data_IF_990400049374
#
_entry.id   IF_990400049374
#
_cell.length_a   1.000
_cell.length_b   1.000
_cell.length_c   1.000
_cell.angle_alpha   90.00
_cell.angle_beta   90.00
_cell.angle_gamma   90.00
#
_symmetry.space_group_name_H-M   'P 1'
#
loop_
_entity.id
_entity.type
_entity.pdbx_description
1 polymer ?
#
# COMPACT_ATOMS: atom_id res chain seq x y z
N UNK A 1 7.63 17.04 5.35
CA UNK A 1 8.08 15.88 4.92
C UNK A 1 7.20 14.68 5.34
N UNK A 2 6.51 13.83 4.78
CA UNK A 2 5.59 13.09 4.66
C UNK A 2 6.90 12.11 4.42
N UNK A 3 6.26 11.09 6.29
CA UNK A 3 7.36 10.02 6.49
C UNK A 3 6.51 9.02 6.17
N UNK A 4 7.76 7.79 5.22
CA UNK A 4 7.59 6.37 4.86
C UNK A 4 7.57 5.56 6.04
N UNK A 5 6.39 4.78 6.30
CA UNK A 5 6.53 3.81 7.19
C UNK A 5 7.87 2.77 7.17
N UNK A 6 8.43 3.03 7.98
CA UNK A 6 9.72 1.56 8.31
C UNK A 6 9.17 0.35 8.23
N UNK A 7 9.98 -0.12 7.54
CA UNK A 7 10.18 -2.02 7.97
C UNK A 7 10.07 -2.17 9.66
N UNK A 8 9.28 -3.28 9.62
CA UNK A 8 9.36 -3.92 11.21
C UNK A 8 9.75 -5.25 10.59
N UNK A 9 10.97 -5.20 11.32
CA UNK A 9 11.84 -6.74 10.91
C UNK A 9 12.70 -6.98 11.86
N UNK A 10 12.85 -8.09 12.68
CA UNK A 10 14.00 -8.13 13.85
C UNK A 10 15.28 -8.83 13.29
N UNK A 11 14.78 -9.56 12.42
CA UNK A 11 15.70 -10.46 11.80
C UNK A 11 16.62 -9.88 10.76
N UNK A 12 15.94 -8.86 10.15
CA UNK A 12 16.49 -8.45 8.99
C UNK A 12 18.03 -8.15 8.81
N UNK A 13 18.70 -7.45 10.00
CA UNK A 13 19.79 -6.82 10.51
C UNK A 13 20.73 -8.10 10.78
N UNK A 14 20.32 -9.10 11.17
CA UNK A 14 21.52 -10.15 10.95
C UNK A 14 21.99 -11.18 10.20
N UNK A 15 20.51 -11.46 9.24
CA UNK A 15 20.65 -11.52 8.00
C UNK A 15 21.57 -11.20 7.14
N UNK A 16 21.72 -10.02 6.98
CA UNK A 16 22.00 -8.86 6.10
C UNK A 16 23.96 -9.56 6.39
N UNK A 17 23.87 -9.19 8.51
CA UNK A 17 25.55 -9.07 8.61
C UNK A 17 26.26 -10.78 8.41
N UNK A 18 25.11 -11.58 8.50
CA UNK A 18 25.47 -13.15 8.49
C UNK A 18 25.67 -13.25 7.31
N UNK A 19 25.36 -12.62 5.88
CA UNK A 19 25.83 -12.72 4.59
C UNK A 19 24.48 -13.39 3.51
N UNK A 20 23.69 -13.75 4.46
CA UNK A 20 22.34 -14.54 3.83
C UNK A 20 21.55 -13.76 3.64
N UNK A 21 21.54 -12.45 3.38
CA UNK A 21 20.33 -11.53 2.46
C UNK A 21 21.58 -10.64 2.03
N UNK A 22 21.72 -10.27 0.92
CA UNK A 22 22.59 -9.06 0.42
C UNK A 22 21.59 -8.05 0.05
N UNK A 23 21.20 -6.89 0.62
CA UNK A 23 20.57 -5.66 -0.49
C UNK A 23 21.22 -5.30 -1.57
N UNK A 24 20.36 -5.12 -2.72
CA UNK A 24 20.59 -4.42 -4.31
C UNK A 24 20.38 -3.35 -4.41
N UNK A 25 20.75 -2.43 -5.13
CA UNK A 25 20.03 -1.16 -5.67
C UNK A 25 18.74 -2.04 -6.63
N UNK A 26 18.04 -1.29 -7.32
CA UNK A 26 17.01 -1.86 -8.73
C UNK A 26 17.62 -2.74 -9.64
N UNK A 27 16.88 -3.10 -9.63
CA UNK A 27 17.18 -4.51 -11.21
C UNK A 27 16.61 -3.17 -12.20
N UNK A 28 18.29 -2.91 -13.21
CA UNK A 28 18.11 -2.54 -14.65
C UNK A 28 17.14 -3.37 -15.33
N UNK A 29 17.54 -4.96 -15.48
CA UNK A 29 17.49 -5.65 -16.64
C UNK A 29 17.25 -7.27 -16.06
N UNK A 30 16.74 -8.17 -16.52
CA UNK A 30 16.54 -9.39 -16.77
C UNK A 30 16.80 -10.06 -17.65
N UNK A 31 17.25 -11.28 -17.44
CA UNK A 31 18.14 -11.80 -19.13
C UNK A 31 17.20 -13.43 -18.47
N UNK A 32 17.27 -14.25 -19.45
CA UNK A 32 16.39 -15.83 -19.02
C UNK A 32 17.32 -16.11 -17.68
N UNK A 33 18.39 -16.08 -16.75
CA UNK A 33 18.55 -16.72 -15.73
C UNK A 33 19.27 -15.98 -15.09
N UNK A 34 19.59 -14.10 -15.68
CA UNK A 34 20.23 -13.40 -14.51
C UNK A 34 19.56 -12.26 -14.78
N UNK A 35 19.69 -11.37 -13.25
CA UNK A 35 19.50 -10.02 -13.05
C UNK A 35 20.82 -9.43 -13.09
N UNK A 36 20.51 -8.07 -13.83
CA UNK A 36 22.06 -6.65 -13.86
C UNK A 36 21.13 -5.54 -13.14
N UNK A 37 21.72 -5.33 -12.12
CA UNK A 37 21.52 -4.51 -11.11
C UNK A 37 21.95 -2.72 -11.88
N UNK A 38 21.15 -1.80 -10.99
CA UNK A 38 21.42 -0.40 -11.21
C UNK A 38 23.30 0.46 -11.06
N UNK A 39 23.61 -0.79 -10.39
CA UNK A 39 25.37 -0.95 -10.06
C UNK A 39 26.60 -1.46 -10.81
N UNK A 40 25.52 -1.58 -11.59
CA UNK A 40 26.54 -2.66 -12.73
C UNK A 40 26.86 -4.00 -12.54
N UNK A 41 26.10 -4.35 -11.05
CA UNK A 41 26.29 -5.94 -10.53
C UNK A 41 25.49 -6.75 -10.98
N UNK A 42 26.03 -8.30 -11.12
CA UNK A 42 24.86 -8.91 -11.97
C UNK A 42 24.50 -10.16 -10.98
N UNK A 43 23.56 -10.97 -10.71
CA UNK A 43 23.28 -12.03 -10.23
C UNK A 43 23.05 -13.07 -11.22
N UNK A 44 23.92 -14.44 -11.11
CA UNK A 44 23.87 -15.18 -12.20
C UNK A 44 22.93 -16.32 -11.68
N UNK A 45 22.55 -17.40 -12.05
CA UNK A 45 21.58 -18.66 -11.61
C UNK A 45 20.38 -18.63 -10.86
N UNK A 46 19.77 -17.37 -11.55
CA UNK A 46 18.27 -16.76 -11.00
C UNK A 46 17.42 -18.08 -10.55
N UNK A 47 16.87 -18.47 -9.92
CA UNK A 47 16.11 -19.63 -10.08
C UNK A 47 14.36 -18.81 -9.95
N UNK A 48 14.37 -17.86 -9.13
CA UNK A 48 13.45 -17.63 -8.61
C UNK A 48 12.97 -15.64 -8.70
N UNK A 49 11.90 -15.48 -8.96
CA UNK A 49 11.68 -13.99 -8.56
C UNK A 49 10.47 -13.68 -8.08
N UNK A 50 10.03 -13.08 -7.20
CA UNK A 50 9.05 -12.34 -5.83
C UNK A 50 9.17 -11.07 -5.92
N UNK A 51 8.17 -10.79 -6.49
CA UNK A 51 7.28 -9.57 -6.98
C UNK A 51 6.69 -9.11 -5.33
N UNK A 52 7.66 -8.41 -4.26
CA UNK A 52 6.84 -7.77 -3.26
C UNK A 52 6.64 -6.29 -3.33
N UNK A 53 6.01 -5.56 -3.89
CA UNK A 53 5.95 -4.39 -4.95
C UNK A 53 5.19 -3.68 -3.97
N UNK A 54 4.03 -4.89 -3.16
CA UNK A 54 2.99 -4.01 -2.84
C UNK A 54 1.75 -4.39 -3.55
N UNK A 55 0.25 -3.49 -3.39
CA UNK A 55 -0.89 -3.70 -3.65
C UNK A 55 -1.43 -2.49 -3.88
N UNK A 56 -2.25 -2.56 -4.91
CA UNK A 56 -3.63 -1.28 -5.13
C UNK A 56 -4.63 -1.83 -4.95
N UNK A 57 -5.47 -1.17 -4.79
CA UNK A 57 -7.35 -0.91 -4.14
C UNK A 57 -8.27 -1.25 -5.60
N UNK A 58 -9.09 -1.77 -5.37
CA UNK A 58 -10.64 -1.73 -6.52
C UNK A 58 -11.41 -1.94 -6.03
N UNK A 59 -12.56 -1.52 -6.81
CA UNK A 59 -14.07 -1.68 -5.79
C UNK A 59 -14.85 -2.09 -7.67
N UNK A 60 -14.56 -3.08 -7.52
CA UNK A 60 -15.32 -3.81 -8.68
C UNK A 60 -16.99 -4.24 -8.92
N UNK A 61 -17.42 -4.03 -8.38
CA UNK A 61 -18.96 -3.65 -7.60
C UNK A 61 -19.21 -2.35 -7.45
N UNK A 62 -18.80 -1.15 -8.49
CA UNK A 62 -18.61 0.52 -8.09
C UNK A 62 -18.54 0.67 -9.74
N UNK A 63 -20.08 0.52 -10.10
CA UNK A 63 -19.26 1.32 -11.85
C UNK A 63 -19.68 2.45 -12.26
N UNK A 64 -19.64 3.72 -10.91
CA UNK A 64 -19.17 4.79 -11.18
C UNK A 64 -18.11 5.07 -10.66
N UNK A 65 -17.26 5.21 -11.32
CA UNK A 65 -16.02 5.66 -10.49
C UNK A 65 -15.79 7.29 -10.52
N UNK A 66 -16.72 7.60 -10.19
CA UNK A 66 -16.87 9.73 -9.99
C UNK A 66 -17.23 9.19 -8.34
N UNK A 67 -17.53 8.22 -8.00
CA UNK A 67 -18.07 7.82 -6.25
C UNK A 67 -16.13 7.97 -5.65
N UNK A 68 -15.32 7.14 -5.84
CA UNK A 68 -14.36 7.69 -5.31
C UNK A 68 -13.52 7.51 -6.60
N UNK A 69 -12.99 8.61 -6.72
CA UNK A 69 -12.12 9.48 -7.60
C UNK A 69 -10.66 8.99 -7.04
N UNK A 70 -10.18 7.97 -7.73
CA UNK A 70 -8.32 7.83 -7.28
C UNK A 70 -7.85 8.76 -8.85
N UNK A 71 -7.31 9.43 -8.43
CA UNK A 71 -6.59 9.76 -9.41
C UNK A 71 -5.10 10.36 -9.17
N UNK A 72 -4.30 9.98 -9.79
CA UNK A 72 -2.85 10.26 -9.56
C UNK A 72 -2.26 10.24 -8.27
N UNK A 73 -2.85 8.93 -7.49
CA UNK A 73 -2.52 8.10 -6.53
C UNK A 73 -3.23 8.69 -5.40
N UNK A 74 -4.13 9.33 -5.51
CA UNK A 74 -5.32 10.27 -4.35
C UNK A 74 -6.66 10.01 -4.73
N UNK A 75 -6.71 9.35 -3.46
CA UNK A 75 -7.90 9.11 -3.25
C UNK A 75 -9.27 10.31 -2.87
N UNK A 76 -10.34 10.58 -3.42
CA UNK A 76 -10.80 11.66 -3.22
C UNK A 76 -12.16 11.23 -2.26
N UNK A 77 -11.59 11.19 -0.85
CA UNK A 77 -12.33 10.96 0.25
C UNK A 77 -12.22 11.85 1.32
N UNK A 78 -13.36 12.09 1.71
CA UNK A 78 -13.16 13.31 3.01
C UNK A 78 -12.86 12.38 4.08
N UNK A 79 -11.94 12.68 4.99
CA UNK A 79 -10.98 12.00 5.73
C UNK A 79 -10.93 10.40 5.46
N UNK A 80 -10.54 10.22 4.33
CA UNK A 80 -10.66 8.81 4.25
C UNK A 80 -12.29 8.21 4.13
N UNK A 81 -13.25 8.34 4.04
CA UNK A 81 -13.99 7.44 4.80
C UNK A 81 -15.33 7.98 3.94
N UNK A 82 -15.65 9.45 3.69
CA UNK A 82 -16.57 10.08 3.00
C UNK A 82 -16.46 10.15 1.67
N UNK A 83 -17.41 9.58 0.57
CA UNK A 83 -17.49 10.48 -0.81
C UNK A 83 -17.82 11.77 -0.81
N UNK A 84 -17.16 12.92 -0.96
CA UNK A 84 -17.37 14.31 -0.62
C UNK A 84 -18.54 14.63 -1.73
N UNK A 85 -19.26 14.17 -2.86
CA UNK A 85 -19.56 14.58 -4.06
C UNK A 85 -20.97 13.86 -4.29
N UNK A 86 -21.35 12.74 -3.42
CA UNK A 86 -22.31 12.39 -2.66
C UNK A 86 -23.12 13.33 -2.50
N UNK A 87 -24.38 13.43 -2.45
CA UNK A 87 -25.40 14.37 -2.28
C UNK A 87 -26.23 14.59 -0.81
N UNK A 88 -26.04 13.27 -0.23
CA UNK A 88 -26.15 12.61 0.71
C UNK A 88 -25.19 11.46 0.94
N UNK A 89 -24.78 11.91 2.85
CA UNK A 89 -23.45 10.96 3.17
C UNK A 89 -23.94 9.74 3.39
N UNK A 90 -24.09 8.77 2.62
CA UNK A 90 -25.49 7.61 2.77
C UNK A 90 -23.89 6.23 2.58
N UNK A 91 -22.81 6.32 1.85
CA UNK A 91 -22.16 5.37 1.44
C UNK A 91 -20.64 6.26 2.60
N UNK A 92 -19.97 5.25 3.10
CA UNK A 92 -18.69 5.31 3.89
C UNK A 92 -17.71 3.90 3.25
N UNK A 93 -16.51 4.49 3.09
CA UNK A 93 -14.91 3.51 2.96
C UNK A 93 -14.66 3.27 4.52
N UNK A 94 -14.68 2.35 4.88
CA UNK A 94 -13.71 1.93 6.18
C UNK A 94 -12.40 1.04 5.52
N UNK A 95 -11.60 1.81 6.69
CA UNK A 95 -9.88 0.85 6.78
C UNK A 95 -9.17 1.52 5.30
N UNK A 96 -9.86 2.35 4.11
CA UNK A 96 -8.90 2.47 3.14
C UNK A 96 -8.09 3.61 4.32
N UNK A 97 -7.26 3.41 4.56
CA UNK A 97 -6.17 4.11 5.29
C UNK A 97 -4.76 3.54 5.95
N UNK A 98 -3.31 3.57 5.94
CA UNK A 98 -2.62 3.28 6.65
C UNK A 98 -2.11 4.39 7.30
N UNK A 99 -1.52 4.08 8.52
CA UNK A 99 -1.09 4.60 9.68
C UNK A 99 0.14 3.87 10.17
N UNK A 100 1.04 4.52 11.35
CA UNK A 100 1.79 4.01 12.09
C UNK A 100 1.32 2.86 12.88
N UNK A 101 -0.31 3.41 13.20
CA UNK A 101 -0.86 2.24 13.88
C UNK A 101 -1.66 1.46 13.72
N UNK A 102 -2.50 0.52 14.56
CA UNK A 102 -3.31 -0.29 14.44
C UNK A 102 -4.66 -0.02 13.26
N UNK A 103 -4.43 -0.73 12.38
CA UNK A 103 -6.05 -0.88 11.85
C UNK A 103 -7.05 -1.01 12.32
N UNK A 104 -6.94 -2.08 13.48
CA UNK A 104 -8.27 -2.25 14.35
C UNK A 104 -8.83 -1.49 15.07
N UNK A 105 -8.39 -0.75 15.68
CA UNK A 105 -8.58 0.83 16.57
C UNK A 105 -9.34 2.01 15.63
N UNK A 106 -8.43 1.75 14.22
CA UNK A 106 -8.62 3.27 13.31
C UNK A 106 -10.22 3.01 12.84
N UNK A 107 -10.46 1.56 12.25
CA UNK A 107 -11.56 0.91 11.38
C UNK A 107 -12.31 1.54 12.71
N UNK A 108 -12.47 0.72 14.11
CA UNK A 108 -13.63 0.66 14.83
C UNK A 108 -13.85 2.54 14.91
N UNK A 109 -12.93 3.64 15.05
CA UNK A 109 -13.26 4.67 15.29
C UNK A 109 -14.11 5.64 13.79
N UNK A 110 -13.36 5.19 12.42
CA UNK A 110 -14.06 5.21 11.51
C UNK A 110 -15.18 4.71 11.84
N UNK A 111 -15.92 3.52 11.54
CA UNK A 111 -17.10 2.77 12.15
C UNK A 111 -18.17 3.41 12.66
N UNK A 112 -17.83 3.97 13.67
CA UNK A 112 -18.24 4.52 14.89
C UNK A 112 -18.87 6.28 14.50
N UNK A 113 -17.72 7.14 13.40
CA UNK A 113 -18.08 8.22 12.97
C UNK A 113 -19.33 7.62 11.92
N UNK A 114 -18.91 6.95 11.22
CA UNK A 114 -19.84 6.51 10.32
C UNK A 114 -21.69 6.72 10.18
N UNK A 115 -21.71 5.62 11.23
CA UNK A 115 -22.61 5.00 11.40
C UNK A 115 -23.49 6.18 12.38
N UNK A 116 -23.10 7.62 13.19
CA UNK A 116 -23.22 8.37 13.43
C UNK A 116 -23.88 9.65 12.40
N UNK A 117 -23.33 9.54 10.81
CA UNK A 117 -23.25 10.40 10.15
C UNK A 117 -24.63 9.63 9.17
N UNK A 118 -24.43 8.39 9.29
CA UNK A 118 -25.76 7.92 9.03
C UNK A 118 -27.25 8.10 9.34
N UNK A 119 -27.02 8.07 10.83
CA UNK A 119 -28.57 8.56 11.59
C UNK A 119 -28.56 9.75 11.49
N UNK A 120 -27.97 10.83 10.71
CA UNK A 120 -28.27 12.14 11.21
C UNK A 120 -28.08 13.14 12.30
#
# INVERSE_FOLDING_TARGET
ILRKEPVFNDDLPSRIICGTVVVKPNVKQFTETSAIFQDGTVLEGLDYVIFATGYTFAYPFMDDESIIKSRNNEVTLYKSILPPFLEKPTMAVIGLVQSLGSAIPTAELQARWATRVFKG
#
